data_IF_637100297981
#
_entry.id   IF_637100297981
#
_cell.length_a   1.000
_cell.length_b   1.000
_cell.length_c   1.000
_cell.angle_alpha   90.00
_cell.angle_beta   90.00
_cell.angle_gamma   90.00
#
_symmetry.space_group_name_H-M   'P 1'
#
loop_
_entity.id
_entity.type
_entity.pdbx_description
1 polymer ?
#
# COMPACT_ATOMS: atom_id res chain seq x y z
N UNK A 1 30.05 -10.65 18.24
CA UNK A 1 28.75 -9.20 18.71
C UNK A 1 27.93 -10.30 19.68
N UNK A 2 27.54 -9.38 20.90
CA UNK A 2 27.23 -10.28 21.58
C UNK A 2 25.88 -10.80 21.73
N UNK A 3 24.82 -11.48 22.03
CA UNK A 3 23.53 -12.26 21.90
C UNK A 3 22.01 -11.05 22.09
N UNK A 4 22.63 -9.83 23.02
CA UNK A 4 22.08 -9.02 23.59
C UNK A 4 21.70 -8.03 23.25
N UNK A 5 21.93 -7.78 22.01
CA UNK A 5 21.41 -6.56 20.86
C UNK A 5 20.41 -7.00 20.01
N UNK A 6 19.56 -8.03 19.90
CA UNK A 6 18.40 -8.43 19.68
C UNK A 6 17.21 -8.35 20.12
N UNK A 7 17.15 -7.85 21.34
CA UNK A 7 16.10 -7.59 22.14
C UNK A 7 15.91 -5.72 22.30
N UNK A 8 15.96 -5.45 20.97
CA UNK A 8 15.76 -3.40 21.04
C UNK A 8 14.37 -3.75 21.59
N UNK A 9 13.62 -2.90 22.49
CA UNK A 9 12.28 -2.61 22.49
C UNK A 9 12.03 -2.27 20.84
N UNK A 10 11.04 -3.04 20.62
CA UNK A 10 10.00 -2.14 19.54
C UNK A 10 9.98 -0.54 19.71
N UNK A 11 10.49 -0.05 19.22
CA UNK A 11 10.43 1.76 19.22
C UNK A 11 9.04 2.10 19.44
N UNK A 12 9.15 2.51 20.54
CA UNK A 12 8.13 2.94 21.64
C UNK A 12 7.27 3.94 20.69
N UNK A 13 5.95 4.02 20.87
CA UNK A 13 4.45 4.11 20.80
C UNK A 13 4.79 5.97 20.46
N UNK A 14 4.20 6.59 19.11
CA UNK A 14 4.28 7.92 19.08
C UNK A 14 4.66 8.34 19.76
N UNK A 15 5.50 9.90 19.61
CA UNK A 15 6.28 10.42 20.98
C UNK A 15 5.30 10.55 21.90
N UNK A 16 6.32 10.65 22.89
CA UNK A 16 5.93 11.15 24.59
C UNK A 16 4.57 12.75 24.24
N UNK A 17 3.52 12.97 24.42
CA UNK A 17 2.56 13.76 24.43
C UNK A 17 1.22 13.40 24.60
N UNK A 18 1.40 11.86 23.94
CA UNK A 18 -0.42 11.00 23.20
C UNK A 18 -0.89 10.76 24.62
N UNK A 19 -1.77 11.30 25.58
CA UNK A 19 -2.53 11.40 26.72
C UNK A 19 -3.13 9.86 27.13
N UNK A 20 -3.11 8.61 26.27
CA UNK A 20 -3.52 7.56 26.28
C UNK A 20 -4.55 7.43 26.13
N UNK A 21 -5.13 8.01 25.15
CA UNK A 21 -6.44 8.19 24.71
C UNK A 21 -6.16 8.78 22.79
N UNK A 22 -7.65 8.56 22.18
CA UNK A 22 -7.41 9.15 21.14
C UNK A 22 -9.16 9.63 20.91
N UNK A 23 -9.19 10.64 19.91
CA UNK A 23 -10.60 11.16 19.66
C UNK A 23 -10.87 10.50 18.23
N UNK A 24 -12.34 10.16 18.79
CA UNK A 24 -12.69 8.97 17.81
C UNK A 24 -13.93 9.62 17.32
N UNK A 25 -14.25 9.73 16.21
CA UNK A 25 -15.35 10.54 15.05
C UNK A 25 -16.16 8.92 14.72
N UNK A 26 -17.17 8.82 14.63
CA UNK A 26 -17.91 7.59 14.28
C UNK A 26 -18.65 8.44 12.56
N UNK A 27 -18.47 7.71 11.41
CA UNK A 27 -19.37 8.86 10.02
C UNK A 27 -19.86 7.12 9.68
N UNK A 28 -21.44 7.66 9.91
CA UNK A 28 -22.33 7.06 9.14
C UNK A 28 -22.92 7.03 7.87
N UNK A 29 -23.29 5.96 7.46
CA UNK A 29 -23.78 6.14 6.19
C UNK A 29 -25.10 4.69 6.11
N UNK A 30 -26.15 5.21 4.95
CA UNK A 30 -27.09 4.13 4.78
C UNK A 30 -26.35 3.94 3.36
N UNK A 31 -26.06 2.63 3.11
CA UNK A 31 -25.20 2.04 1.80
C UNK A 31 -26.20 2.01 0.73
N UNK A 32 -26.15 2.45 -0.32
CA UNK A 32 -26.68 1.70 -1.80
C UNK A 32 -26.38 1.03 -2.12
N UNK A 33 -26.46 0.97 -3.46
CA UNK A 33 -26.26 -0.30 -4.11
C UNK A 33 -24.90 -0.60 -4.72
N UNK A 34 -24.19 0.48 -4.30
CA UNK A 34 -22.53 0.29 -4.55
C UNK A 34 -21.94 0.39 -3.41
N UNK A 35 -21.61 -0.47 -2.30
CA UNK A 35 -21.22 -0.68 -1.16
C UNK A 35 -20.13 -0.58 -0.80
N UNK A 36 -18.97 -0.65 -1.86
CA UNK A 36 -17.43 -0.56 -1.72
C UNK A 36 -17.93 0.99 -2.13
N UNK A 37 -18.34 1.46 -3.07
CA UNK A 37 -18.33 3.14 -3.13
C UNK A 37 -18.39 4.05 -2.14
N UNK A 38 -19.53 3.21 -1.27
CA UNK A 38 -19.83 4.20 -0.35
C UNK A 38 -18.73 3.47 1.17
N UNK A 39 -18.12 2.72 0.85
CA UNK A 39 -17.20 2.47 1.98
C UNK A 39 -15.65 3.38 1.69
N UNK A 40 -15.60 3.80 0.77
CA UNK A 40 -14.66 4.85 -0.12
C UNK A 40 -14.62 6.06 0.72
N UNK A 41 -16.08 6.11 0.51
CA UNK A 41 -16.45 7.75 0.56
C UNK A 41 -16.26 8.12 1.80
N UNK A 42 -17.10 7.11 3.10
CA UNK A 42 -16.24 7.24 4.58
C UNK A 42 -15.10 7.38 4.93
N UNK A 43 -14.04 6.29 4.11
CA UNK A 43 -12.48 6.62 4.21
C UNK A 43 -12.07 7.99 3.78
N UNK A 44 -12.20 8.23 2.68
CA UNK A 44 -11.96 9.85 1.88
C UNK A 44 -12.31 10.71 3.08
N UNK A 45 -14.02 10.51 3.66
CA UNK A 45 -13.35 11.65 4.88
C UNK A 45 -12.97 12.09 5.80
N UNK A 46 -12.94 10.41 6.58
CA UNK A 46 -12.02 10.35 7.65
C UNK A 46 -10.55 10.29 7.11
N UNK A 47 -9.87 10.08 6.26
CA UNK A 47 -8.32 10.97 5.69
C UNK A 47 -8.23 12.34 5.80
N UNK A 48 -9.18 12.89 4.79
CA UNK A 48 -9.30 13.89 4.90
C UNK A 48 -9.43 15.25 5.82
N UNK A 49 -9.92 14.41 7.28
CA UNK A 49 -9.96 15.15 8.21
C UNK A 49 -8.55 14.44 9.30
N UNK A 50 -7.79 13.98 8.29
CA UNK A 50 -6.77 13.32 9.10
C UNK A 50 -6.52 12.40 10.43
N UNK A 51 -7.37 11.40 10.22
CA UNK A 51 -7.69 10.26 11.00
C UNK A 51 -5.95 9.75 10.58
N UNK A 52 -5.54 8.96 11.77
CA UNK A 52 -4.78 7.93 12.20
C UNK A 52 -5.06 6.53 12.28
N UNK A 53 -6.08 5.97 12.13
CA UNK A 53 -7.02 5.20 11.92
C UNK A 53 -8.38 4.71 11.42
N UNK A 54 -8.76 3.59 11.36
CA UNK A 54 -10.56 4.00 11.25
C UNK A 54 -10.43 1.94 11.14
N UNK A 55 -11.83 2.17 11.30
CA UNK A 55 -12.70 0.64 11.55
C UNK A 55 -13.84 0.86 10.66
N UNK A 56 -14.23 -0.13 10.15
CA UNK A 56 -15.38 -0.19 9.31
C UNK A 56 -16.16 -1.22 9.77
N UNK A 57 -18.03 -0.42 10.25
CA UNK A 57 -18.21 -1.66 10.73
C UNK A 57 -19.99 -1.86 9.80
N UNK A 58 -20.51 -2.98 9.56
CA UNK A 58 -21.87 -3.10 9.21
C UNK A 58 -23.02 -3.86 9.98
N UNK A 59 -23.51 -3.04 10.03
CA UNK A 59 -24.90 -3.78 10.79
C UNK A 59 -26.11 -2.83 10.75
N UNK A 60 -27.07 -4.03 10.85
CA UNK A 60 -28.05 -3.93 10.78
C UNK A 60 -28.67 -2.51 9.21
N UNK A 61 -27.86 -2.73 8.76
CA UNK A 61 -28.47 -2.23 7.10
C UNK A 61 -27.43 -0.99 7.13
N UNK A 62 -26.88 -0.30 8.13
CA UNK A 62 -25.95 1.18 8.22
C UNK A 62 -24.33 0.13 7.97
N UNK A 63 -23.66 1.37 7.51
CA UNK A 63 -22.04 1.40 7.46
C UNK A 63 -21.51 2.41 8.48
N UNK A 64 -20.76 2.01 9.29
CA UNK A 64 -20.04 3.07 10.28
C UNK A 64 -18.66 2.85 10.11
N UNK A 65 -18.14 3.67 10.25
CA UNK A 65 -16.82 4.35 9.84
C UNK A 65 -16.69 4.76 11.40
N UNK A 66 -15.74 4.27 12.23
CA UNK A 66 -15.05 4.73 13.21
C UNK A 66 -13.59 5.09 12.85
N UNK A 67 -13.00 6.56 13.13
CA UNK A 67 -11.82 7.10 12.74
C UNK A 67 -11.51 7.52 13.88
N UNK A 68 -10.23 7.36 14.49
CA UNK A 68 -9.40 8.25 15.02
C UNK A 68 -8.47 9.06 14.90
N UNK A 69 -8.13 9.74 16.28
CA UNK A 69 -7.08 10.64 15.79
C UNK A 69 -6.34 11.02 16.64
N UNK A 70 -5.22 11.80 16.51
CA UNK A 70 -4.35 11.97 17.98
C UNK A 70 -4.85 12.65 19.25
N UNK A 71 -4.90 12.69 20.46
CA UNK A 71 -4.99 13.33 21.34
C UNK A 71 -4.53 14.87 21.71
N UNK A 72 -3.17 14.86 20.98
CA UNK A 72 -3.09 16.27 20.75
C UNK A 72 -3.62 17.30 20.20
N UNK A 73 -4.74 16.22 19.24
CA UNK A 73 -5.75 17.07 18.37
C UNK A 73 -6.51 18.07 18.86
N UNK A 74 -7.13 18.99 18.56
CA UNK A 74 -8.29 20.10 19.40
C UNK A 74 -9.98 19.64 18.70
N UNK A 75 -10.38 19.10 19.89
CA UNK A 75 -11.63 18.62 19.17
C UNK A 75 -12.91 19.36 18.80
N UNK A 76 -12.57 20.62 19.20
CA UNK A 76 -13.67 21.37 18.74
C UNK A 76 -12.70 21.70 17.09
N UNK A 77 -11.56 21.95 16.87
CA UNK A 77 -10.99 21.85 15.85
C UNK A 77 -11.11 20.48 14.64
N UNK A 78 -11.07 19.68 15.02
CA UNK A 78 -11.42 18.44 14.70
C UNK A 78 -13.11 18.58 14.08
N UNK A 79 -13.54 18.91 15.04
CA UNK A 79 -15.38 18.93 14.43
C UNK A 79 -15.93 19.98 13.70
N UNK A 80 -15.02 21.25 13.66
CA UNK A 80 -15.29 22.13 12.83
C UNK A 80 -14.30 21.79 11.42
N UNK A 81 -13.47 21.20 11.41
CA UNK A 81 -13.01 20.78 10.12
C UNK A 81 -14.10 19.55 9.45
N UNK A 82 -14.36 18.62 10.49
CA UNK A 82 -15.57 17.46 9.96
C UNK A 82 -16.92 18.20 9.25
N UNK A 83 -17.57 19.03 10.23
CA UNK A 83 -18.48 20.02 9.61
C UNK A 83 -18.54 20.59 8.19
N UNK A 84 -17.40 20.85 8.02
CA UNK A 84 -16.50 22.00 6.88
C UNK A 84 -16.95 20.83 6.01
N UNK A 85 -16.50 19.50 5.68
CA UNK A 85 -16.31 18.46 5.13
C UNK A 85 -17.67 18.14 4.22
N UNK A 86 -18.63 17.46 5.23
CA UNK A 86 -19.97 16.51 5.21
C UNK A 86 -20.69 17.20 4.54
N UNK A 87 -20.84 18.35 3.63
CA UNK A 87 -21.24 18.62 2.45
C UNK A 87 -20.84 18.14 1.55
N UNK A 88 -20.08 18.17 1.31
CA UNK A 88 -19.14 17.71 0.15
C UNK A 88 -19.42 16.13 -0.34
N UNK A 89 -19.82 15.23 0.92
CA UNK A 89 -20.24 13.84 1.08
C UNK A 89 -22.11 13.61 1.13
N UNK A 90 -22.47 13.82 0.45
CA UNK A 90 -24.33 13.89 0.96
C UNK A 90 -24.37 11.98 1.60
N UNK A 91 -25.35 12.12 2.04
CA UNK A 91 -26.05 10.83 2.99
C UNK A 91 -25.05 9.89 4.17
N UNK A 92 -23.60 11.25 4.71
CA UNK A 92 -23.01 10.75 5.04
C UNK A 92 -23.09 11.53 6.55
N UNK A 93 -23.48 10.92 7.75
CA UNK A 93 -23.50 11.87 9.13
C UNK A 93 -22.44 11.48 9.72
N UNK A 94 -22.04 12.69 10.94
CA UNK A 94 -20.67 12.31 11.71
C UNK A 94 -21.43 12.77 13.38
N UNK A 95 -20.87 11.86 13.80
CA UNK A 95 -21.46 11.82 15.53
C UNK A 95 -20.71 12.59 16.18
N UNK A 96 -20.48 12.62 17.53
CA UNK A 96 -19.78 14.17 17.94
C UNK A 96 -18.31 13.28 18.14
N UNK A 97 -17.57 14.16 18.53
CA UNK A 97 -15.75 13.77 18.88
C UNK A 97 -15.87 13.54 20.21
N UNK A 98 -15.50 12.30 20.10
CA UNK A 98 -15.70 11.00 21.99
C UNK A 98 -14.01 11.00 21.92
N UNK A 99 -13.76 10.92 23.55
CA UNK A 99 -12.53 10.58 23.77
C UNK A 99 -12.40 9.21 23.81
N UNK A 100 -11.84 8.64 23.17
CA UNK A 100 -11.26 7.20 23.78
C UNK A 100 -10.72 6.62 24.19
N UNK A 101 -10.67 6.03 25.19
CA UNK A 101 -9.00 5.21 26.23
C UNK A 101 -8.92 4.45 25.08
N UNK A 102 -7.58 4.71 24.75
CA UNK A 102 -6.30 3.86 24.26
C UNK A 102 -6.69 2.05 25.18
N UNK A 103 -7.44 1.50 24.79
CA UNK A 103 -7.79 -0.16 24.85
C UNK A 103 -6.59 -0.77 24.36
N UNK A 104 -5.71 -1.18 24.84
CA UNK A 104 -4.85 -2.23 24.96
C UNK A 104 -5.02 -2.96 23.08
N UNK A 105 -4.40 -1.94 22.19
CA UNK A 105 -5.08 -2.72 21.00
C UNK A 105 -3.64 -3.70 20.56
N UNK A 106 -2.92 -3.66 21.71
CA UNK A 106 -2.05 -5.15 21.62
C UNK A 106 -2.54 -6.53 21.18
N UNK A 107 -3.68 -6.79 21.21
CA UNK A 107 -4.07 -8.15 21.38
C UNK A 107 -5.12 -8.45 20.03
N UNK A 108 -6.18 -7.29 19.71
CA UNK A 108 -6.63 -7.17 18.38
C UNK A 108 -6.00 -7.24 17.16
N UNK A 109 -4.77 -5.73 17.09
CA UNK A 109 -3.95 -5.75 15.58
C UNK A 109 -3.05 -7.16 15.77
N UNK A 110 -3.00 -7.85 16.82
CA UNK A 110 -2.49 -9.44 16.60
C UNK A 110 -3.02 -9.68 15.70
N UNK A 111 -4.62 -10.18 15.89
CA UNK A 111 -5.02 -10.97 15.10
C UNK A 111 -5.83 -10.44 13.56
N UNK A 112 -5.64 -8.71 13.75
CA UNK A 112 -5.91 -8.40 12.44
C UNK A 112 -5.43 -8.51 10.93
N UNK A 113 -3.80 -8.84 11.46
CA UNK A 113 -3.39 -9.25 10.18
C UNK A 113 -2.94 -10.61 10.28
N UNK A 114 -3.54 -11.30 9.62
CA UNK A 114 -2.77 -12.91 10.07
C UNK A 114 -1.86 -13.00 8.95
N UNK A 115 -0.51 -13.60 9.34
CA UNK A 115 0.15 -14.49 8.09
C UNK A 115 -0.55 -14.80 6.74
N UNK A 116 0.09 -14.35 5.70
CA UNK A 116 -0.77 -13.90 4.11
C UNK A 116 0.04 -14.80 3.15
N UNK A 117 -0.12 -15.81 2.61
CA UNK A 117 1.05 -16.60 1.59
C UNK A 117 0.24 -15.89 0.63
N UNK A 118 1.55 -15.43 -0.37
CA UNK A 118 1.02 -14.80 -1.92
C UNK A 118 1.66 -15.31 -2.88
N UNK A 119 1.43 -15.95 -4.16
CA UNK A 119 1.99 -16.85 -4.72
C UNK A 119 2.47 -18.00 -4.15
N UNK A 120 3.60 -18.37 -4.47
CA UNK A 120 4.49 -19.69 -4.43
C UNK A 120 5.25 -18.95 -3.59
N UNK A 121 6.09 -17.64 -4.09
CA UNK A 121 7.07 -17.53 -2.86
C UNK A 121 7.24 -17.46 -1.88
N UNK A 122 6.00 -15.72 -1.61
CA UNK A 122 5.97 -15.08 -0.28
C UNK A 122 4.65 -15.73 0.50
N UNK A 123 4.77 -14.72 1.79
CA UNK A 123 4.44 -14.51 2.80
C UNK A 123 4.53 -13.29 3.23
N UNK A 124 3.34 -12.53 3.53
CA UNK A 124 2.99 -10.88 3.75
C UNK A 124 2.76 -11.46 5.49
N UNK A 125 3.80 -10.55 6.22
CA UNK A 125 3.35 -11.02 7.55
C UNK A 125 3.63 -9.66 8.26
N UNK A 126 2.64 -8.99 9.03
CA UNK A 126 2.91 -8.01 10.05
C UNK A 126 4.10 -8.15 11.11
N UNK A 127 4.98 -7.14 11.56
CA UNK A 127 6.33 -7.50 12.13
C UNK A 127 6.11 -8.24 13.34
N UNK A 128 4.57 -8.47 14.60
CA UNK A 128 4.52 -9.09 15.90
C UNK A 128 4.49 -10.74 15.27
N UNK A 129 4.03 -11.16 14.05
CA UNK A 129 4.34 -12.18 13.23
C UNK A 129 5.73 -12.88 12.99
N UNK A 130 6.55 -12.32 13.58
CA UNK A 130 8.17 -12.45 13.06
C UNK A 130 8.52 -14.11 13.33
N UNK A 131 8.06 -14.09 14.58
CA UNK A 131 8.75 -16.32 14.78
C UNK A 131 7.63 -17.00 14.56
N UNK A 132 6.77 -16.90 13.63
CA UNK A 132 5.54 -17.33 13.48
C UNK A 132 6.36 -18.34 12.04
N UNK A 133 5.62 -19.59 11.77
CA UNK A 133 6.50 -20.57 10.40
C UNK A 133 6.16 -20.07 9.11
N UNK A 134 6.99 -19.96 8.67
CA UNK A 134 6.92 -19.10 7.23
C UNK A 134 6.56 -20.63 6.00
N UNK A 135 6.83 -21.41 6.47
CA UNK A 135 6.84 -22.76 5.56
C UNK A 135 7.39 -22.68 3.99
N UNK A 136 8.39 -22.54 4.50
CA UNK A 136 9.61 -22.19 2.98
C UNK A 136 9.76 -20.99 2.37
N UNK A 137 8.52 -19.89 2.64
CA UNK A 137 8.36 -18.83 2.38
C UNK A 137 9.31 -18.12 2.68
N UNK A 138 9.47 -16.60 1.79
CA UNK A 138 10.12 -15.18 1.95
C UNK A 138 9.50 -14.68 2.27
N UNK A 139 9.72 -14.06 4.06
CA UNK A 139 8.68 -13.35 4.88
C UNK A 139 8.81 -11.74 4.26
N UNK A 140 7.64 -10.91 3.71
CA UNK A 140 7.69 -9.33 3.48
C UNK A 140 7.37 -8.83 4.83
N UNK A 141 7.90 -8.41 5.32
CA UNK A 141 7.53 -7.71 7.08
C UNK A 141 7.13 -6.39 6.39
N UNK A 142 5.74 -5.97 6.55
CA UNK A 142 4.96 -4.53 6.07
C UNK A 142 4.64 -4.02 7.53
N UNK A 143 4.56 -3.00 8.22
CA UNK A 143 4.14 -2.42 8.96
C UNK A 143 2.54 -1.83 8.39
N UNK A 144 1.32 -2.69 9.11
CA UNK A 144 -0.10 -2.09 8.51
C UNK A 144 -0.16 -0.75 9.06
N UNK A 145 0.18 0.33 8.63
CA UNK A 145 0.26 2.08 8.17
C UNK A 145 -1.17 2.75 7.58
N UNK A 146 -0.91 3.84 7.37
CA UNK A 146 -2.12 4.11 6.29
C UNK A 146 -1.64 4.38 5.44
N UNK A 147 -0.77 4.04 4.70
CA UNK A 147 0.00 3.98 3.34
C UNK A 147 -0.69 2.18 2.56
N UNK A 148 -1.21 3.10 1.39
CA UNK A 148 -1.70 1.71 0.52
C UNK A 148 -0.74 0.80 0.12
N UNK A 149 -1.18 -0.92 0.70
CA UNK A 149 0.36 -1.89 -0.21
C UNK A 149 0.66 -2.56 1.17
N UNK A 150 0.09 -2.64 1.56
CA UNK A 150 -0.06 -3.99 3.07
C UNK A 150 0.19 -4.89 3.10
N UNK A 151 -0.08 -5.36 1.34
CA UNK A 151 -0.04 -6.43 0.56
C UNK A 151 -1.25 -7.67 0.89
N UNK A 152 -2.17 -7.22 1.89
CA UNK A 152 -3.44 -7.85 1.98
C UNK A 152 -4.20 -7.44 0.70
N UNK A 153 -4.54 -6.35 0.12
CA UNK A 153 -5.23 -5.69 -1.13
C UNK A 153 -5.04 -6.90 -2.39
N UNK A 154 -5.78 -7.16 -2.92
CA UNK A 154 -5.84 -8.25 -4.18
C UNK A 154 -4.72 -7.38 -5.48
N UNK A 155 -5.09 -6.47 -5.60
CA UNK A 155 -3.96 -5.49 -6.47
C UNK A 155 -2.70 -5.90 -5.93
N UNK A 156 -2.12 -5.63 -4.77
CA UNK A 156 -0.68 -6.18 -4.18
C UNK A 156 -0.55 -7.61 -4.36
N UNK A 157 -1.62 -8.80 -4.24
CA UNK A 157 -1.27 -9.96 -4.08
C UNK A 157 -1.23 -9.94 -5.81
N UNK A 158 -1.70 -9.56 -6.79
CA UNK A 158 -1.57 -9.75 -8.23
C UNK A 158 -0.36 -9.31 -8.83
N UNK A 159 0.39 -8.35 -8.41
CA UNK A 159 1.63 -7.52 -8.87
C UNK A 159 2.86 -8.18 -8.15
N UNK A 160 2.82 -8.98 -6.66
CA UNK A 160 3.47 -9.61 -6.13
C UNK A 160 3.29 -11.13 -6.74
N UNK A 161 1.96 -11.73 -7.06
CA UNK A 161 2.52 -13.12 -7.81
C UNK A 161 3.03 -13.20 -9.28
N UNK A 162 2.50 -11.71 -10.10
CA UNK A 162 3.56 -11.62 -11.47
C UNK A 162 4.85 -11.27 -11.53
N UNK A 163 5.63 -11.19 -10.17
CA UNK A 163 7.10 -10.84 -10.07
C UNK A 163 7.85 -11.45 -10.26
N UNK A 164 7.04 -12.73 -9.51
CA UNK A 164 7.62 -14.21 -9.04
C UNK A 164 8.73 -15.02 -10.03
N UNK A 165 8.16 -15.04 -11.08
CA UNK A 165 8.98 -15.34 -12.26
C UNK A 165 9.78 -14.80 -13.08
N UNK A 166 10.26 -12.88 -12.49
CA UNK A 166 10.69 -12.56 -13.88
C UNK A 166 11.69 -11.77 -13.09
N UNK A 167 12.18 -11.38 -12.07
CA UNK A 167 12.65 -10.29 -10.81
C UNK A 167 14.20 -11.64 -10.93
N UNK A 168 14.93 -11.00 -10.91
CA UNK A 168 16.60 -12.50 -11.04
C UNK A 168 17.46 -11.81 -10.40
N UNK A 169 18.35 -12.23 -9.72
CA UNK A 169 19.06 -11.83 -8.89
C UNK A 169 20.46 -10.79 -9.59
N UNK A 170 20.52 -9.74 -9.40
CA UNK A 170 21.45 -8.63 -10.05
C UNK A 170 20.14 -7.80 -10.81
N UNK A 171 19.50 -7.73 -11.12
CA UNK A 171 18.34 -7.12 -11.63
C UNK A 171 18.48 -5.88 -11.02
N UNK A 172 18.12 -4.89 -11.85
CA UNK A 172 17.56 -3.70 -11.41
C UNK A 172 15.59 -3.31 -11.51
N UNK A 173 15.26 -2.95 -10.38
CA UNK A 173 13.78 -2.85 -10.52
C UNK A 173 13.07 -1.16 -10.31
N UNK A 174 12.34 -0.88 -10.94
CA UNK A 174 11.40 0.29 -10.55
C UNK A 174 10.60 0.03 -9.88
N UNK A 175 10.04 0.78 -9.01
CA UNK A 175 8.58 0.88 -8.17
C UNK A 175 8.15 1.93 -8.54
N UNK A 176 7.11 2.29 -9.22
CA UNK A 176 6.37 3.73 -9.54
C UNK A 176 5.13 3.46 -8.81
N UNK A 177 4.61 4.52 -8.05
CA UNK A 177 3.76 4.63 -6.52
C UNK A 177 4.04 3.59 -5.58
N UNK A 178 5.39 3.74 -5.19
CA UNK A 178 5.53 2.43 -4.06
C UNK A 178 5.08 2.47 -3.07
N UNK A 179 4.04 3.24 -2.28
CA UNK A 179 3.53 3.38 -0.70
C UNK A 179 4.17 2.65 -0.41
N UNK A 180 3.50 1.44 0.64
CA UNK A 180 4.79 0.69 2.02
C UNK A 180 6.04 0.31 1.35
N UNK A 181 6.29 0.79 0.02
CA UNK A 181 7.36 0.08 -0.51
C UNK A 181 7.46 -1.80 -0.65
N UNK A 182 6.77 -2.34 -0.35
CA UNK A 182 6.48 -4.17 -0.72
C UNK A 182 7.03 -4.66 -1.58
N UNK A 183 6.27 -3.64 -2.65
CA UNK A 183 7.28 -4.64 -4.25
C UNK A 183 8.49 -4.59 -4.49
N UNK A 184 9.24 -3.37 -4.23
CA UNK A 184 10.50 -3.39 -4.19
C UNK A 184 11.24 -3.84 -3.41
N UNK A 185 11.06 -3.92 -1.75
CA UNK A 185 11.39 -5.08 -0.67
C UNK A 185 11.31 -6.67 -1.67
N UNK A 186 9.93 -6.88 -1.86
CA UNK A 186 10.05 -8.20 -2.39
C UNK A 186 11.18 -8.70 -3.20
N UNK A 187 11.67 -7.26 -4.38
CA UNK A 187 12.55 -7.18 -5.45
C UNK A 187 13.67 -7.77 -4.80
N UNK A 188 14.12 -6.85 -3.64
CA UNK A 188 15.33 -6.80 -3.23
C UNK A 188 15.23 -8.69 -2.67
N UNK A 189 14.63 -9.01 -2.21
CA UNK A 189 14.44 -10.48 -1.60
C UNK A 189 14.65 -11.49 -2.38
N UNK A 190 13.93 -10.93 -3.66
CA UNK A 190 14.48 -12.17 -5.05
C UNK A 190 15.94 -11.94 -5.59
N UNK A 191 16.73 -10.98 -4.63
CA UNK A 191 18.25 -11.01 -5.32
C UNK A 191 18.31 -9.77 -6.19
N UNK A 192 17.59 -8.90 -6.38
CA UNK A 192 17.43 -7.31 -7.36
C UNK A 192 18.84 -7.02 -6.21
N UNK A 193 19.30 -6.57 -7.58
CA UNK A 193 20.46 -5.54 -6.75
C UNK A 193 20.57 -4.06 -6.39
N UNK A 194 19.30 -3.73 -7.06
CA UNK A 194 19.21 -2.22 -7.11
C UNK A 194 17.57 -1.47 -7.29
N UNK A 195 17.15 -0.90 -6.47
CA UNK A 195 15.84 -0.42 -6.57
C UNK A 195 15.64 0.99 -7.01
N UNK A 196 14.76 1.52 -7.51
CA UNK A 196 14.39 3.01 -8.12
C UNK A 196 12.85 3.20 -7.50
N UNK A 197 12.97 3.71 -6.46
CA UNK A 197 11.01 3.79 -5.94
C UNK A 197 10.73 5.28 -5.54
N UNK A 198 9.48 5.53 -6.75
CA UNK A 198 9.04 7.11 -6.58
C UNK A 198 7.27 7.01 -5.75
N UNK A 199 7.65 7.31 -5.42
CA UNK A 199 5.72 7.83 -4.86
C UNK A 199 5.31 9.59 -4.68
N UNK A 200 4.07 9.93 -5.04
CA UNK A 200 3.66 11.40 -4.93
C UNK A 200 3.62 11.77 -3.83
N UNK A 201 3.45 10.75 -2.63
CA UNK A 201 2.95 11.34 -1.37
C UNK A 201 4.36 11.21 -0.66
N UNK A 202 4.78 12.47 -0.28
CA UNK A 202 6.23 12.47 0.79
C UNK A 202 6.32 11.66 1.96
N UNK A 203 5.09 11.21 2.87
CA UNK A 203 5.00 10.96 3.90
C UNK A 203 5.13 9.14 3.58
N UNK A 204 5.04 8.60 2.40
CA UNK A 204 5.46 7.45 1.95
C UNK A 204 7.34 7.11 2.54
N UNK A 205 7.94 7.90 2.28
CA UNK A 205 9.29 7.97 2.72
C UNK A 205 9.89 7.11 3.73
N UNK A 206 9.09 7.88 5.06
CA UNK A 206 9.31 7.27 6.23
C UNK A 206 8.90 6.02 6.59
N UNK A 207 7.74 5.73 5.54
CA UNK A 207 6.79 4.46 6.37
C UNK A 207 8.06 3.23 5.53
N UNK A 208 8.45 3.42 4.17
CA UNK A 208 9.37 2.81 3.35
C UNK A 208 10.13 2.29 3.96
N UNK A 209 11.14 3.55 4.67
CA UNK A 209 12.41 3.21 5.17
C UNK A 209 12.17 2.32 5.90
N UNK A 210 10.74 2.43 7.51
CA UNK A 210 10.94 1.66 8.00
C UNK A 210 10.55 0.27 8.15
N UNK A 211 9.81 0.20 6.93
CA UNK A 211 9.28 -1.29 6.10
C UNK A 211 10.99 -1.68 5.51
N UNK A 212 11.87 -1.35 4.94
CA UNK A 212 13.38 -1.54 4.70
C UNK A 212 14.01 -2.20 5.88
N UNK A 213 14.27 -1.32 6.79
CA UNK A 213 14.63 -1.84 8.55
C UNK A 213 13.68 -3.21 8.98
N UNK A 214 12.58 -3.23 8.91
CA UNK A 214 12.11 -4.57 9.29
C UNK A 214 12.46 -6.08 8.39
N UNK A 215 12.58 -5.06 7.34
CA UNK A 215 12.93 -6.25 6.37
C UNK A 215 14.80 -6.83 6.29
N UNK A 216 15.50 -6.58 7.10
CA UNK A 216 16.88 -6.42 7.58
C UNK A 216 17.57 -5.60 6.27
N UNK A 217 16.97 -5.02 5.28
CA UNK A 217 17.50 -4.32 4.02
C UNK A 217 18.95 -3.08 4.72
N UNK A 218 19.70 -2.89 3.39
CA UNK A 218 20.57 -1.38 4.00
C UNK A 218 19.29 -0.44 3.10
N UNK A 219 19.69 0.88 3.48
CA UNK A 219 18.94 1.57 2.69
C UNK A 219 19.75 2.43 1.23
N UNK A 220 21.19 1.61 1.38
CA UNK A 220 21.92 1.88 0.19
C UNK A 220 21.12 0.69 -1.26
N UNK A 221 20.47 0.03 -0.51
CA UNK A 221 19.97 -0.66 -1.81
C UNK A 221 18.80 -0.12 -2.61
N UNK A 222 18.47 1.10 -2.37
CA UNK A 222 17.23 1.89 -2.94
C UNK A 222 17.52 3.49 -3.29
N UNK A 223 16.97 3.98 -4.46
CA UNK A 223 16.76 5.44 -4.47
C UNK A 223 15.61 5.54 -4.78
N UNK A 224 15.50 5.60 -3.38
CA UNK A 224 13.90 5.98 -2.74
C UNK A 224 13.37 7.95 -2.59
N UNK A 225 12.51 8.48 -3.50
CA UNK A 225 12.61 9.49 -3.80
C UNK A 225 11.03 9.76 -4.28
N UNK A 226 10.44 11.24 -3.69
CA UNK A 226 9.08 11.67 -3.78
C UNK A 226 9.11 11.94 -5.28
N UNK A 227 8.33 11.85 -6.50
CA UNK A 227 8.30 11.89 -7.42
C UNK A 227 7.10 11.63 -8.42
N UNK A 228 6.58 12.39 -9.44
CA UNK A 228 5.38 12.05 -10.51
C UNK A 228 6.04 10.95 -11.39
N UNK A 229 5.74 9.40 -10.97
CA UNK A 229 5.78 8.31 -12.64
C UNK A 229 7.07 8.22 -12.52
N UNK A 230 7.83 8.36 -13.37
CA UNK A 230 9.28 8.23 -13.97
C UNK A 230 9.95 9.33 -13.94
N UNK A 231 9.35 10.47 -13.22
CA UNK A 231 10.12 11.75 -12.81
C UNK A 231 11.31 12.00 -12.54
N UNK A 232 12.39 12.20 -13.29
CA UNK A 232 13.66 12.00 -12.22
C UNK A 232 14.39 10.58 -12.32
N UNK A 233 13.66 9.70 -12.68
CA UNK A 233 14.35 8.30 -12.67
C UNK A 233 15.20 8.52 -14.18
N UNK A 234 16.82 7.95 -13.79
CA UNK A 234 17.81 7.85 -14.46
C UNK A 234 18.16 6.66 -15.08
N UNK A 235 17.73 5.68 -14.27
CA UNK A 235 18.46 3.97 -14.29
C UNK A 235 17.17 3.40 -15.56
N UNK A 236 18.19 2.43 -16.03
CA UNK A 236 17.04 1.34 -16.86
C UNK A 236 16.98 0.40 -15.67
N UNK A 237 15.10 0.15 -15.48
CA UNK A 237 15.38 -1.15 -14.72
C UNK A 237 15.16 -2.14 -15.97
N UNK A 238 15.22 -3.67 -15.42
CA UNK A 238 14.88 -5.12 -16.13
C UNK A 238 13.32 -5.39 -15.66
N UNK A 239 12.72 -4.89 -14.81
CA UNK A 239 11.41 -4.98 -14.15
C UNK A 239 11.23 -3.59 -13.55
N UNK A 240 9.66 -2.99 -14.29
CA UNK A 240 9.05 -2.08 -13.93
C UNK A 240 7.80 -2.75 -13.05
N UNK A 241 7.71 -1.95 -11.77
CA UNK A 241 6.27 -2.72 -11.10
C UNK A 241 5.84 -1.30 -10.89
N UNK A 242 4.21 -1.10 -11.27
CA UNK A 242 3.20 -0.04 -10.64
C UNK A 242 1.84 -0.90 -10.40
N UNK A 243 1.74 -0.56 -9.25
CA UNK A 243 0.04 -1.02 -8.55
C UNK A 243 -0.03 0.70 -7.86
N UNK A 244 -0.93 1.18 -9.35
CA UNK A 244 -1.68 2.33 -9.13
C UNK A 244 -3.46 2.12 -10.13
N UNK A 245 -3.73 3.18 -9.34
CA UNK A 245 -5.11 3.37 -10.51
C UNK A 245 -5.07 3.28 -12.20
N UNK A 246 -5.71 2.89 -13.06
CA UNK A 246 -5.89 3.09 -14.71
C UNK A 246 -5.23 4.63 -14.87
N UNK A 247 -5.54 5.49 -14.34
CA UNK A 247 -5.34 6.93 -15.20
C UNK A 247 -3.85 7.10 -14.89
N UNK A 248 -2.84 7.14 -13.72
CA UNK A 248 -1.81 7.18 -13.92
C UNK A 248 -0.99 5.95 -14.33
N UNK A 249 -1.72 4.82 -14.27
CA UNK A 249 -1.39 3.79 -15.04
C UNK A 249 -1.02 3.71 -17.16
N UNK A 250 -2.32 4.69 -17.15
CA UNK A 250 -2.26 4.59 -18.51
C UNK A 250 -1.25 6.40 -19.05
N UNK A 251 -0.97 6.67 -18.14
CA UNK A 251 0.04 7.92 -17.97
C UNK A 251 1.56 7.33 -18.10
N UNK A 252 1.88 6.80 -17.36
CA UNK A 252 3.08 5.70 -17.68
C UNK A 252 3.52 5.38 -18.63
N UNK A 253 2.47 4.53 -19.22
CA UNK A 253 2.45 3.53 -20.27
C UNK A 253 3.97 4.33 -21.56
N UNK A 254 3.15 5.16 -22.23
CA UNK A 254 4.11 5.43 -23.02
C UNK A 254 5.68 5.69 -22.87
N UNK A 255 6.30 5.70 -22.08
CA UNK A 255 7.77 6.06 -21.23
C UNK A 255 8.24 5.07 -20.93
N UNK A 256 7.21 3.69 -20.73
CA UNK A 256 7.88 2.11 -20.00
C UNK A 256 9.04 1.86 -20.78
N UNK A 257 8.62 2.22 -22.00
CA UNK A 257 9.38 1.60 -22.88
C UNK A 257 11.17 2.14 -22.56
N UNK A 258 10.87 3.14 -22.80
CA UNK A 258 12.31 4.10 -22.53
C UNK A 258 13.13 3.86 -20.88
N UNK A 259 12.00 3.27 -19.88
CA UNK A 259 12.83 3.31 -18.68
C UNK A 259 13.07 1.15 -18.21
N UNK A 260 12.90 0.70 -19.38
CA UNK A 260 12.98 -0.55 -19.73
C UNK A 260 14.57 -1.09 -19.97
N UNK A 261 15.00 -1.78 -19.35
CA UNK A 261 16.10 -2.15 -20.39
C UNK A 261 15.88 -3.79 -21.34
N UNK A 262 16.32 -4.16 -22.47
CA UNK A 262 16.11 -4.75 -23.76
C UNK A 262 15.78 -5.79 -22.88
N UNK A 263 14.90 -6.57 -23.57
CA UNK A 263 13.55 -7.46 -22.81
C UNK A 263 13.05 -7.55 -21.55
N UNK A 264 13.42 -6.23 -20.99
CA UNK A 264 12.62 -6.14 -19.22
C UNK A 264 11.07 -6.31 -19.52
N UNK A 265 10.59 -6.27 -18.41
CA UNK A 265 8.81 -6.52 -18.32
C UNK A 265 8.85 -5.41 -17.38
N UNK A 266 7.19 -5.17 -17.08
CA UNK A 266 6.59 -4.59 -16.98
C UNK A 266 5.78 -4.98 -16.33
N UNK A 267 5.14 -4.82 -14.77
CA UNK A 267 4.30 -5.07 -14.54
C UNK A 267 3.15 -4.33 -13.57
N UNK A 268 1.49 -4.18 -14.22
CA UNK A 268 0.94 -3.37 -13.91
C UNK A 268 -0.50 -3.95 -13.05
N UNK A 269 -1.06 -3.39 -12.20
CA UNK A 269 -1.89 -3.37 -11.16
C UNK A 269 -2.63 -2.31 -10.87
N UNK A 270 -3.30 -2.39 -9.49
CA UNK A 270 -4.35 -1.49 -9.00
C UNK A 270 -5.62 -0.88 -10.13
N UNK A 271 -5.70 -1.85 -11.01
CA UNK A 271 -7.20 -1.66 -11.99
C UNK A 271 -8.08 -2.43 -11.59
N UNK A 272 -9.29 -2.30 -12.22
CA UNK A 272 -10.47 -2.90 -11.90
C UNK A 272 -10.76 -3.82 -13.08
N UNK A 273 -11.25 -4.78 -13.10
CA UNK A 273 -11.93 -5.96 -14.57
C UNK A 273 -12.57 -5.20 -15.28
N UNK A 274 -13.05 -4.13 -14.66
CA UNK A 274 -14.05 -3.11 -15.95
C UNK A 274 -12.73 -2.24 -16.76
N UNK A 275 -11.81 -1.92 -16.08
CA UNK A 275 -10.80 -1.16 -16.83
C UNK A 275 -9.87 -1.80 -17.65
N UNK A 276 -9.53 -3.01 -17.14
CA UNK A 276 -9.11 -3.95 -18.70
C UNK A 276 -9.28 -3.87 -20.14
N UNK A 277 -10.31 -3.21 -20.34
CA UNK A 277 -10.41 -3.12 -21.91
C UNK A 277 -9.24 -1.55 -22.19
N UNK A 278 -9.98 -0.98 -21.63
CA UNK A 278 -9.06 1.02 -21.16
C UNK A 278 -7.86 0.63 -21.59
N UNK A 279 -6.78 -0.13 -20.19
CA UNK A 279 -5.83 -0.44 -20.20
C UNK A 279 -5.29 -1.17 -21.44
N UNK A 280 -5.96 -2.19 -21.39
CA UNK A 280 -5.02 -3.14 -22.64
C UNK A 280 -5.03 -2.59 -24.58
N UNK A 281 -6.05 -1.94 -24.69
CA UNK A 281 -6.25 -0.73 -25.64
C UNK A 281 -4.75 0.52 -25.86
N UNK A 282 -4.19 0.75 -24.98
CA UNK A 282 -3.45 1.88 -24.89
C UNK A 282 -2.23 1.10 -24.84
N UNK A 283 -1.81 -0.30 -24.17
CA UNK A 283 -0.90 -1.22 -23.84
C UNK A 283 -0.25 -1.89 -25.74
N UNK A 284 -1.42 -1.70 -25.91
CA UNK A 284 -0.61 -2.45 -27.68
C UNK A 284 -0.50 -1.29 -28.65
N UNK A 285 -0.59 -0.34 -28.25
CA UNK A 285 0.23 0.82 -28.88
C UNK A 285 2.00 1.45 -27.95
N UNK A 286 2.02 0.80 -26.70
CA UNK A 286 3.00 1.34 -26.07
C UNK A 286 4.43 0.39 -26.78
N UNK A 287 4.36 -0.28 -27.39
CA UNK A 287 5.35 -0.93 -27.54
C UNK A 287 6.01 -2.32 -26.74
N UNK A 288 4.98 -2.43 -25.48
CA UNK A 288 4.86 -3.76 -24.92
C UNK A 288 4.08 -4.34 -25.60
N UNK A 289 4.28 -6.06 -25.14
CA UNK A 289 3.44 -6.81 -25.43
C UNK A 289 2.87 -7.66 -24.21
N UNK A 290 1.46 -7.76 -24.02
CA UNK A 290 0.87 -8.71 -22.78
C UNK A 290 1.39 -10.03 -23.25
N UNK A 291 1.83 -10.56 -21.57
CA UNK A 291 2.30 -12.21 -21.98
C UNK A 291 1.49 -12.75 -20.65
N UNK A 292 0.89 -11.99 -19.29
CA UNK A 292 0.14 -12.84 -18.67
C UNK A 292 -0.45 -11.89 -18.25
N UNK A 293 -1.44 -12.46 -17.37
CA UNK A 293 -2.87 -11.64 -16.71
C UNK A 293 -2.95 -12.91 -15.47
N UNK A 294 -3.59 -11.45 -14.28
CA UNK A 294 -4.05 -12.52 -13.16
C UNK A 294 -5.39 -11.75 -12.96
N UNK A 295 -6.04 -12.25 -12.24
CA UNK A 295 -7.68 -11.69 -11.56
C UNK A 295 -7.69 -12.11 -10.29
N UNK A 296 -8.13 -11.16 -9.32
CA UNK A 296 -8.40 -11.52 -8.07
C UNK A 296 -9.49 -10.49 -7.20
N UNK A 297 -10.80 -11.52 -7.28
CA UNK A 297 -12.08 -10.63 -7.07
C UNK A 297 -11.93 -9.65 -8.52
N UNK A 298 -12.50 -8.35 -7.98
CA UNK A 298 -12.82 -7.58 -8.84
C UNK A 298 -11.33 -6.64 -9.39
N UNK A 299 -10.33 -7.06 -8.86
CA UNK A 299 -9.19 -6.51 -9.40
C UNK A 299 -8.09 -7.22 -10.84
N UNK A 300 -7.76 -6.18 -11.22
CA UNK A 300 -6.82 -7.05 -12.55
C UNK A 300 -5.34 -6.76 -12.54
N UNK A 301 -4.98 -7.10 -12.94
CA UNK A 301 -3.34 -6.89 -13.18
C UNK A 301 -2.63 -8.12 -14.22
N UNK A 302 -1.53 -7.31 -14.94
CA UNK A 302 -1.11 -7.86 -15.83
C UNK A 302 0.58 -7.42 -16.16
N UNK A 303 1.62 -8.77 -16.88
CA UNK A 303 2.74 -8.03 -16.91
C UNK A 303 2.97 -8.16 -18.15
N UNK A 304 3.79 -7.29 -18.84
CA UNK A 304 3.87 -7.10 -19.87
C UNK A 304 5.43 -7.07 -20.20
N UNK A 305 6.00 -7.49 -21.56
CA UNK A 305 7.04 -7.54 -22.05
C UNK A 305 7.44 -6.53 -23.37
N UNK A 306 8.77 -5.98 -22.89
CA UNK A 306 9.06 -4.98 -24.07
C UNK A 306 9.40 -5.76 -25.59
N UNK A 307 8.50 -5.39 -26.85
CA UNK A 307 8.02 -6.51 -27.64
C UNK A 307 9.39 -6.09 -28.52
N UNK A 308 10.03 -5.14 -28.77
CA UNK A 308 11.36 -5.25 -29.07
C UNK A 308 12.88 -5.05 -28.34
N UNK A 309 13.56 -5.42 -28.36
CA UNK A 309 14.99 -5.78 -27.88
C UNK A 309 16.43 -6.58 -28.51
#
# INVERSE_FOLDING_TARGET
MCPDELNAPLPEQPAEGDGGFWWTVEYELIPGENREWDAERLWTLASMTGAIGSELVEDEGRMTLRADYLSSRDPDELSRSVSALLPSFPGVSAGECLRTEKRAWSTQHLEAFPPLNVGHTFVVMAPWHRDEERQGRIPLYIYPAMAFGTGYHESTRIALELMEDVVHRGDVVLDIGTGTGILFIAALKLGASWTVARDLDPTTIEEVRRNMELNDLSPDLCDLAVGDLLSGVQDKGNVLLANILLAPNLALLPDVKYALKPKGYAIFSGMTNHERGAFLSVLSSSGLALERELHFGDWWGCRARLAWG
#
